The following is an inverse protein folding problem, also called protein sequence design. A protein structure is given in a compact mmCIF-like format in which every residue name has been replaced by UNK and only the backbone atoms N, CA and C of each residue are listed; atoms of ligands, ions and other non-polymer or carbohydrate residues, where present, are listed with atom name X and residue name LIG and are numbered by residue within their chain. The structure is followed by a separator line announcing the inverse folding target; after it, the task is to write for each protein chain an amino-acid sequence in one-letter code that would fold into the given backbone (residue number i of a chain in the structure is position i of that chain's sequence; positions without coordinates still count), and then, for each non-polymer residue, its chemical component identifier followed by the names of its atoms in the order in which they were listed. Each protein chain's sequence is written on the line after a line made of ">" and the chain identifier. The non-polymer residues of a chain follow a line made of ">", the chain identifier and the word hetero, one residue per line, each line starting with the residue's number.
data_IF_610140514665
#
_entry.id   IF_610140514665
#
_cell.length_a   1.000
_cell.length_b   1.000
_cell.length_c   1.000
_cell.angle_alpha   90.00
_cell.angle_beta   90.00
_cell.angle_gamma   90.00
#
_symmetry.space_group_name_H-M   'P 1'
#
loop_
_entity.id
_entity.type
_entity.pdbx_description
1 polymer ?
#
# COMPACT_ATOMS: atom_id res chain seq x y z
N UNK A 1 7.89 26.59 1.98
CA UNK A 1 6.38 27.53 2.49
C UNK A 1 5.87 27.78 1.86
N UNK A 2 4.22 28.44 2.03
CA UNK A 2 3.50 28.97 1.34
C UNK A 2 4.27 30.32 0.70
N UNK A 3 5.07 31.20 1.79
CA UNK A 3 5.48 31.93 1.48
C UNK A 3 6.86 31.71 0.20
N UNK A 4 7.27 30.71 0.27
CA UNK A 4 8.08 30.76 -0.70
C UNK A 4 7.89 29.75 -2.16
N UNK A 5 6.44 29.47 -2.09
CA UNK A 5 5.64 29.18 -3.09
C UNK A 5 4.90 30.72 -3.67
N UNK A 6 5.23 31.80 -3.14
CA UNK A 6 4.27 33.30 -3.42
C UNK A 6 2.99 32.49 -3.33
N UNK A 7 2.39 32.11 -2.25
CA UNK A 7 0.81 32.06 -1.90
C UNK A 7 0.41 33.06 -1.54
N UNK A 8 1.16 33.09 -0.33
CA UNK A 8 1.19 34.44 0.53
C UNK A 8 2.44 35.48 0.40
N UNK A 9 2.26 36.70 0.53
CA UNK A 9 3.21 37.69 0.81
C UNK A 9 3.95 37.93 2.36
N UNK A 10 3.34 37.78 3.43
CA UNK A 10 4.33 37.14 4.77
C UNK A 10 3.14 35.91 5.10
N UNK A 11 3.92 35.84 6.21
CA UNK A 11 3.16 34.29 7.13
C UNK A 11 2.04 34.93 8.10
N UNK A 12 2.52 36.05 9.09
CA UNK A 12 1.76 36.72 9.26
C UNK A 12 0.56 37.40 8.97
N UNK A 13 0.59 37.80 7.69
CA UNK A 13 -0.69 38.67 7.02
C UNK A 13 -1.52 36.94 6.74
N UNK A 14 -1.06 35.70 6.31
CA UNK A 14 -1.91 34.58 6.29
C UNK A 14 -2.45 34.13 7.39
N UNK A 15 -1.39 34.31 8.66
CA UNK A 15 -1.98 33.79 9.62
C UNK A 15 -3.43 34.11 9.86
N UNK A 16 -3.67 36.11 9.95
CA UNK A 16 -4.60 36.86 9.99
C UNK A 16 -5.67 36.43 9.28
N UNK A 17 -5.39 36.38 7.80
CA UNK A 17 -6.59 35.95 7.26
C UNK A 17 -7.30 34.57 7.25
N UNK A 18 -6.32 33.95 7.83
CA UNK A 18 -6.48 32.37 8.33
C UNK A 18 -7.61 32.63 9.10
N UNK A 19 -7.40 33.82 10.26
CA UNK A 19 -8.52 34.21 11.50
C UNK A 19 -9.61 34.56 10.77
N UNK A 20 -9.80 34.79 10.05
CA UNK A 20 -10.99 35.62 9.43
C UNK A 20 -11.77 34.69 7.94
N UNK A 21 -11.02 33.98 7.29
CA UNK A 21 -11.57 33.39 5.99
C UNK A 21 -11.69 31.91 6.61
N UNK A 22 -11.14 31.43 7.92
CA UNK A 22 -11.46 29.90 8.11
C UNK A 22 -11.34 29.51 9.66
N UNK A 23 -12.84 30.35 10.20
CA UNK A 23 -12.36 29.90 11.81
C UNK A 23 -12.79 29.01 12.69
N UNK A 24 -13.46 27.92 11.83
CA UNK A 24 -14.17 26.81 11.97
C UNK A 24 -13.01 25.37 11.79
N UNK A 25 -12.74 25.60 11.00
CA UNK A 25 -12.02 24.32 9.92
C UNK A 25 -10.52 24.24 10.02
N UNK A 26 -9.73 23.45 10.55
CA UNK A 26 -8.17 23.22 10.48
C UNK A 26 -7.65 22.76 8.98
N UNK A 27 -6.30 23.95 9.24
CA UNK A 27 -5.37 23.21 7.99
C UNK A 27 -5.17 22.19 8.21
N UNK A 28 -5.33 20.95 7.09
CA UNK A 28 -4.77 19.68 7.11
C UNK A 28 -3.00 19.59 6.51
N UNK A 29 -2.28 19.30 7.28
CA UNK A 29 -0.88 19.45 6.44
C UNK A 29 -0.68 18.42 5.59
N UNK A 30 0.25 18.88 4.64
CA UNK A 30 0.30 18.15 3.76
C UNK A 30 1.22 19.06 2.18
N UNK A 31 1.40 18.21 1.27
CA UNK A 31 2.51 18.79 -0.11
C UNK A 31 0.92 19.35 -1.00
N UNK A 32 0.84 20.76 -0.89
CA UNK A 32 -0.29 21.14 -1.97
C UNK A 32 0.74 21.85 -3.19
N UNK A 33 0.01 21.68 -4.47
CA UNK A 33 -0.05 22.19 -5.78
C UNK A 33 -0.83 24.08 -6.06
N UNK A 34 -0.02 25.04 -5.83
CA UNK A 34 -0.93 25.67 -6.27
C UNK A 34 -0.56 26.55 -7.71
N UNK A 35 -1.44 27.45 -8.12
CA UNK A 35 -1.62 27.66 -9.64
C UNK A 35 -0.85 29.29 -9.50
N UNK A 36 -0.27 29.86 -10.40
CA UNK A 36 0.49 30.97 -10.61
C UNK A 36 -0.78 31.53 -10.49
N UNK A 37 -0.69 32.98 -9.09
CA UNK A 37 -1.70 33.78 -9.14
C UNK A 37 -3.36 32.92 -8.35
N UNK A 38 -2.94 31.82 -7.22
CA UNK A 38 -4.17 31.70 -6.46
C UNK A 38 -4.56 32.34 -5.65
N UNK A 39 -5.67 32.90 -5.34
CA UNK A 39 -6.37 33.80 -4.64
C UNK A 39 -5.96 33.06 -3.07
N UNK A 40 -5.80 34.21 -2.14
CA UNK A 40 -5.31 33.48 -1.08
C UNK A 40 -6.73 32.85 -0.11
N UNK A 41 -7.68 33.09 -0.60
CA UNK A 41 -9.24 32.36 -0.58
C UNK A 41 -9.02 31.23 -0.87
N UNK A 42 -9.08 30.88 -2.09
CA UNK A 42 -8.52 29.33 -2.53
C UNK A 42 -7.36 28.50 -1.97
N UNK A 43 -6.15 29.58 -1.83
CA UNK A 43 -5.45 28.83 -1.28
C UNK A 43 -5.70 27.82 0.08
N UNK A 44 -6.78 28.88 0.86
CA UNK A 44 -7.11 28.57 2.11
C UNK A 44 -7.80 27.82 2.26
N UNK A 45 -9.13 27.39 1.28
CA UNK A 45 -10.27 26.45 0.68
C UNK A 45 -9.88 25.21 0.56
N UNK A 46 -8.24 25.16 -0.59
CA UNK A 46 -7.49 24.09 -1.01
C UNK A 46 -7.06 23.75 0.46
N UNK A 47 -6.26 24.24 1.41
CA UNK A 47 -5.31 23.85 2.44
C UNK A 47 -6.56 23.23 3.69
N UNK A 48 -7.65 23.46 3.99
CA UNK A 48 -9.11 23.03 4.32
C UNK A 48 -9.55 21.77 3.92
N UNK A 49 -10.14 21.57 2.84
CA UNK A 49 -10.66 20.58 2.07
C UNK A 49 -9.45 19.26 2.55
N UNK A 50 -7.65 19.57 2.30
CA UNK A 50 -6.87 18.57 2.14
C UNK A 50 -6.62 18.23 0.97
N UNK A 51 -6.97 18.95 -0.13
CA UNK A 51 -6.56 18.84 -1.70
C UNK A 51 -5.18 18.56 -1.48
N UNK A 52 -4.19 17.45 -0.81
CA UNK A 52 -2.65 17.23 -1.22
C UNK A 52 -2.48 16.49 -2.23
N UNK A 53 -1.23 16.60 -2.70
CA UNK A 53 -0.34 15.91 -3.34
C UNK A 53 -0.76 14.44 -3.02
N UNK A 54 -0.66 13.58 -4.32
CA UNK A 54 -1.48 12.14 -3.50
C UNK A 54 -0.23 11.62 -4.47
N UNK A 55 0.62 10.92 -3.63
CA UNK A 55 1.56 9.80 -4.33
C UNK A 55 1.50 8.43 -4.70
N UNK A 56 1.85 7.61 -5.28
CA UNK A 56 1.64 6.15 -5.49
C UNK A 56 3.39 5.60 -5.56
N UNK A 57 3.08 4.42 -4.87
CA UNK A 57 4.07 3.34 -5.02
C UNK A 57 3.42 2.16 -5.37
N UNK A 58 3.91 1.65 -6.41
CA UNK A 58 3.31 0.29 -7.24
C UNK A 58 4.23 -1.18 -6.94
N UNK A 59 3.61 -1.99 -6.12
CA UNK A 59 4.32 -2.76 -5.66
C UNK A 59 3.90 -4.42 -7.15
N UNK A 60 4.88 -4.95 -7.71
CA UNK A 60 4.33 -5.97 -8.38
C UNK A 60 4.50 -7.33 -7.66
N UNK A 61 3.40 -8.04 -8.34
CA UNK A 61 3.18 -9.44 -7.80
C UNK A 61 4.76 -10.18 -8.08
N UNK A 62 5.03 -11.34 -7.03
CA UNK A 62 5.87 -11.97 -7.33
C UNK A 62 7.24 -11.43 -6.35
N UNK A 63 7.16 -10.71 -5.80
CA UNK A 63 8.48 -9.81 -5.38
C UNK A 63 8.49 -10.63 -3.42
N UNK A 64 9.78 -10.87 -3.55
CA UNK A 64 9.65 -11.25 -1.90
C UNK A 64 9.98 -10.00 -1.03
N UNK A 65 9.37 -10.46 0.73
CA UNK A 65 9.38 -9.19 1.86
C UNK A 65 10.38 -8.48 1.40
N UNK A 66 11.53 -9.17 1.22
CA UNK A 66 13.00 -8.34 1.16
C UNK A 66 12.83 -7.14 -0.49
N UNK A 67 12.31 -7.29 -1.30
CA UNK A 67 12.18 -6.87 -2.87
C UNK A 67 11.10 -5.49 -2.55
N UNK A 68 10.20 -6.00 -1.77
CA UNK A 68 8.75 -5.30 -1.28
C UNK A 68 9.18 -4.11 -0.32
N UNK A 69 10.69 -4.10 0.62
CA UNK A 69 10.72 -3.10 1.58
C UNK A 69 11.91 -2.53 0.71
N UNK A 70 12.54 -2.84 0.00
CA UNK A 70 13.35 -2.27 -0.55
C UNK A 70 12.63 -1.03 -1.73
N UNK A 71 11.56 -1.44 -2.84
CA UNK A 71 10.65 -0.70 -3.05
C UNK A 71 10.30 0.30 -2.28
N UNK A 72 9.19 0.12 -0.81
CA UNK A 72 9.00 0.72 -0.24
C UNK A 72 9.94 2.14 0.68
N UNK A 73 11.50 1.48 0.55
CA UNK A 73 12.30 2.43 0.77
C UNK A 73 12.78 3.52 -0.29
N UNK A 74 12.49 2.82 -1.18
CA UNK A 74 13.04 4.15 -2.62
C UNK A 74 11.80 4.92 -2.70
N UNK A 75 10.52 4.74 -1.83
CA UNK A 75 9.61 5.54 -2.28
C UNK A 75 9.96 7.17 -1.36
N UNK A 76 10.18 8.33 -2.59
CA UNK A 76 10.24 9.71 -1.99
C UNK A 76 9.09 10.09 -1.34
N UNK A 77 9.00 10.83 0.13
CA UNK A 77 7.96 11.03 1.06
C UNK A 77 7.69 10.41 1.90
N UNK A 78 8.22 9.02 1.99
CA UNK A 78 7.84 8.29 2.95
C UNK A 78 9.36 8.77 3.55
N UNK A 79 8.62 8.73 5.40
CA UNK A 79 9.67 8.67 6.55
C UNK A 79 9.13 7.64 7.20
N UNK A 80 10.53 8.30 8.27
CA UNK A 80 10.56 6.52 9.24
C UNK A 80 11.31 5.49 8.67
N UNK A 81 11.69 4.99 9.39
CA UNK A 81 12.45 3.13 9.28
C UNK A 81 11.71 1.91 8.55
N UNK A 82 12.07 1.44 7.68
CA UNK A 82 11.98 0.53 7.33
C UNK A 82 12.37 -1.27 8.29
N UNK A 83 11.33 -1.65 8.47
CA UNK A 83 11.41 -2.82 9.70
C UNK A 83 12.11 -3.67 8.82
N UNK A 84 12.57 -4.85 9.87
CA UNK A 84 13.27 -5.51 9.53
C UNK A 84 12.79 -6.80 8.59
N UNK A 85 13.32 -7.58 7.25
CA UNK A 85 12.39 -9.05 6.95
C UNK A 85 12.01 -10.21 7.95
N UNK A 86 12.31 -10.11 8.88
CA UNK A 86 12.34 -11.31 10.27
C UNK A 86 11.44 -10.91 11.07
N UNK A 87 11.01 -9.69 11.10
CA UNK A 87 9.66 -8.96 11.48
C UNK A 87 8.15 -9.15 10.79
N UNK A 88 8.45 -9.29 9.51
CA UNK A 88 7.36 -9.13 9.03
C UNK A 88 7.12 -10.73 8.27
N UNK A 89 7.87 -11.38 8.04
CA UNK A 89 7.62 -12.85 7.01
C UNK A 89 7.77 -12.76 6.04
N UNK A 90 7.45 -13.70 5.08
CA UNK A 90 7.36 -13.78 3.30
C UNK A 90 5.52 -13.52 3.22
N UNK A 91 5.63 -13.06 2.31
CA UNK A 91 3.60 -12.83 1.74
C UNK A 91 3.07 -12.23 3.15
N UNK A 92 3.53 -11.27 3.66
CA UNK A 92 3.23 -10.50 4.86
C UNK A 92 2.43 -9.19 4.25
N UNK A 93 2.56 -8.82 2.48
CA UNK A 93 2.32 -7.88 2.77
C UNK A 93 1.63 -8.35 0.97
N UNK A 94 0.52 -7.29 0.96
CA UNK A 94 -0.63 -7.51 -0.30
C UNK A 94 0.28 -6.23 -1.61
N UNK A 95 0.88 -7.29 -2.54
CA UNK A 95 0.97 -6.44 -3.76
C UNK A 95 0.31 -5.34 -4.43
N UNK A 96 0.13 -4.34 -4.75
CA UNK A 96 -0.75 -3.54 -4.98
C UNK A 96 -0.44 -2.25 -5.28
N UNK A 97 -1.15 -0.98 -5.69
CA UNK A 97 -0.96 0.20 -5.86
C UNK A 97 -1.11 0.64 -4.77
N UNK A 98 -0.37 1.61 -3.99
CA UNK A 98 -0.90 2.31 -2.66
C UNK A 98 -0.70 3.16 -2.91
N UNK A 99 -1.39 4.26 -2.77
CA UNK A 99 -1.50 5.82 -2.31
C UNK A 99 -0.87 6.37 -0.90
N UNK A 100 0.07 7.26 -1.11
CA UNK A 100 0.40 8.24 0.20
C UNK A 100 0.62 9.33 -0.06
N UNK A 101 0.73 10.67 1.26
CA UNK A 101 0.79 12.12 1.19
C UNK A 101 2.24 12.25 1.86
N UNK A 102 2.54 13.28 1.06
CA UNK A 102 4.37 13.37 2.15
C UNK A 102 4.53 13.68 3.68
N UNK A 103 5.39 12.66 4.22
CA UNK A 103 5.13 12.77 5.52
C UNK A 103 4.36 11.53 6.28
N UNK A 104 3.65 11.06 5.33
CA UNK A 104 3.12 9.23 5.68
C UNK A 104 4.35 8.31 6.16
N UNK A 105 4.41 7.73 7.06
CA UNK A 105 4.94 7.00 7.39
C UNK A 105 5.21 5.36 6.82
N UNK A 106 6.60 4.90 6.66
CA UNK A 106 6.84 3.45 5.69
C UNK A 106 6.33 2.49 6.52
N UNK A 107 5.43 2.74 8.12
CA UNK A 107 4.97 1.47 8.91
C UNK A 107 4.00 1.60 8.86
N UNK A 108 2.89 2.93 8.28
CA UNK A 108 1.93 3.04 8.24
C UNK A 108 1.20 2.65 6.78
N UNK A 109 2.19 2.45 5.88
CA UNK A 109 1.87 1.94 4.69
C UNK A 109 1.65 0.51 4.51
N UNK A 110 3.42 -0.16 5.41
CA UNK A 110 3.39 -1.91 5.37
C UNK A 110 2.05 -1.82 5.99
N UNK A 111 1.81 -1.30 7.24
CA UNK A 111 0.54 -1.31 8.13
C UNK A 111 -1.00 -1.91 7.12
N UNK A 112 -1.03 -0.93 6.18
CA UNK A 112 -2.45 -0.60 5.29
C UNK A 112 -2.02 -2.31 4.24
N UNK A 113 -0.71 -2.80 3.97
CA UNK A 113 -0.58 -3.67 3.08
C UNK A 113 -0.49 -5.15 3.96
N UNK A 114 -0.14 -5.41 4.49
CA UNK A 114 -0.50 -6.34 5.71
C UNK A 114 -2.03 -6.38 6.29
N UNK A 115 -2.77 -5.55 6.75
CA UNK A 115 -4.45 -5.60 6.58
C UNK A 115 -4.70 -5.85 5.23
N UNK A 116 -4.45 -5.00 4.22
CA UNK A 116 -4.98 -5.44 3.17
C UNK A 116 -5.09 -6.95 2.44
N UNK A 117 -3.86 -7.69 2.80
CA UNK A 117 -3.40 -9.15 2.22
C UNK A 117 -4.14 -9.80 3.29
N UNK A 118 -4.44 -9.67 4.81
CA UNK A 118 -5.16 -10.23 5.57
C UNK A 118 -6.68 -10.47 5.40
N UNK A 119 -7.47 -9.05 5.20
CA UNK A 119 -8.28 -8.92 4.67
C UNK A 119 -8.67 -9.89 3.29
N UNK A 120 -7.85 -9.83 2.34
CA UNK A 120 -7.91 -10.91 1.22
C UNK A 120 -7.98 -12.16 1.19
N UNK A 121 -6.90 -12.45 2.50
CA UNK A 121 -6.63 -14.05 2.27
C UNK A 121 -7.90 -14.92 3.26
N UNK A 122 -8.56 -13.94 4.36
CA UNK A 122 -9.34 -14.41 5.09
C UNK A 122 -10.84 -14.60 4.07
N UNK A 123 -10.87 -13.50 3.43
CA UNK A 123 -12.09 -13.73 2.05
C UNK A 123 -12.29 -14.91 1.13
N UNK A 124 -10.73 -14.79 0.55
CA UNK A 124 -10.86 -16.13 -0.45
C UNK A 124 -10.55 -17.61 0.46
N UNK A 125 -10.36 -17.78 1.86
CA UNK A 125 -10.45 -19.18 2.90
C UNK A 125 -11.79 -19.48 2.97
N UNK A 126 -12.82 -18.09 3.29
CA UNK A 126 -13.94 -18.70 3.28
C UNK A 126 -14.67 -18.69 2.73
N UNK A 127 -13.95 -18.29 1.30
CA UNK A 127 -15.05 -19.01 -0.18
C UNK A 127 -14.32 -20.32 -0.90
N UNK A 128 -13.37 -20.87 -0.24
CA UNK A 128 -12.83 -21.89 -1.12
C UNK A 128 -13.63 -23.22 -0.91
N UNK A 129 -13.60 -24.06 -1.78
CA UNK A 129 -14.15 -24.84 -2.06
C UNK A 129 -14.04 -25.98 -0.74
N UNK A 130 -14.62 -26.67 -0.35
CA UNK A 130 -14.63 -27.87 0.68
C UNK A 130 -14.08 -29.25 -0.01
N UNK A 131 -13.19 -29.63 1.40
CA UNK A 131 -12.51 -30.71 0.96
C UNK A 131 -11.07 -30.74 0.35
N UNK A 132 -10.43 -29.44 0.51
CA UNK A 132 -9.28 -29.01 -0.15
C UNK A 132 -8.30 -29.23 1.19
N UNK A 133 -7.03 -30.44 0.69
CA UNK A 133 -6.22 -30.94 1.89
C UNK A 133 -5.25 -29.68 1.93
N UNK A 134 -6.02 -28.62 2.71
CA UNK A 134 -4.83 -27.63 3.26
C UNK A 134 -5.81 -27.05 4.60
N UNK A 135 -5.54 -27.52 5.70
CA UNK A 135 -5.67 -26.47 6.88
C UNK A 135 -5.63 -25.80 7.58
N UNK A 136 -5.07 -24.39 6.46
CA UNK A 136 -5.13 -23.01 7.00
C UNK A 136 -5.10 -22.08 6.24
N UNK A 137 -5.13 -20.79 5.62
CA UNK A 137 -4.90 -19.53 4.94
C UNK A 137 -3.47 -19.91 4.73
N UNK A 138 -2.55 -19.97 5.43
CA UNK A 138 -1.06 -20.21 4.97
C UNK A 138 -1.10 -20.57 4.48
N UNK A 139 -1.14 -21.85 4.76
CA UNK A 139 -1.19 -22.75 3.84
C UNK A 139 -1.46 -22.68 2.12
N UNK A 140 -3.00 -22.13 1.71
CA UNK A 140 -3.36 -21.73 0.80
C UNK A 140 -2.19 -20.47 0.18
N UNK A 141 -1.72 -19.76 1.17
CA UNK A 141 -1.19 -18.71 0.17
C UNK A 141 0.63 -18.94 0.15
N UNK A 142 0.70 -19.96 0.26
CA UNK A 142 2.17 -20.89 0.60
C UNK A 142 1.80 -21.55 -0.85
N UNK A 143 0.97 -22.52 -1.14
CA UNK A 143 0.59 -23.25 -2.15
C UNK A 143 0.49 -22.24 -3.66
N UNK A 144 -0.13 -21.00 -3.90
CA UNK A 144 -0.83 -19.70 -4.26
C UNK A 144 0.89 -19.11 -5.05
N UNK A 145 1.89 -19.03 -4.03
CA UNK A 145 3.08 -19.34 -4.43
C UNK A 145 4.15 -19.63 -4.62
N UNK A 146 3.91 -21.44 -4.74
CA UNK A 146 4.77 -22.11 -5.71
C UNK A 146 3.66 -22.18 -6.90
N UNK A 147 2.35 -22.35 -6.96
CA UNK A 147 2.09 -21.96 -8.10
C UNK A 147 2.19 -21.00 -9.10
N UNK A 148 2.28 -19.68 -8.52
CA UNK A 148 2.72 -18.64 -9.37
C UNK A 148 4.16 -18.81 -9.86
N UNK A 149 5.09 -19.20 -9.34
CA UNK A 149 6.04 -19.99 -9.93
C UNK A 149 6.58 -20.23 -10.78
N UNK A 150 6.05 -21.49 -11.01
CA UNK A 150 5.31 -22.57 -11.82
C UNK A 150 4.97 -22.07 -13.50
N UNK A 151 3.93 -20.83 -13.08
CA UNK A 151 3.52 -20.64 -14.26
C UNK A 151 2.98 -19.16 -14.38
N UNK A 152 3.94 -18.36 -15.63
CA UNK A 152 3.04 -17.08 -15.59
C UNK A 152 2.30 -17.05 -16.06
N UNK A 153 1.35 -18.14 -17.13
CA UNK A 153 0.40 -17.78 -17.67
C UNK A 153 -1.18 -18.24 -16.98
N UNK A 154 -2.14 -17.16 -16.73
CA UNK A 154 -3.14 -17.33 -15.45
C UNK A 154 -4.02 -18.14 -16.19
N UNK A 155 -4.38 -18.02 -17.31
CA UNK A 155 -5.53 -19.30 -17.39
C UNK A 155 -4.73 -21.08 -16.95
N UNK A 156 -3.79 -21.10 -16.84
CA UNK A 156 -2.54 -22.67 -16.46
C UNK A 156 -2.70 -22.81 -14.71
N UNK A 157 -3.12 -21.75 -14.25
CA UNK A 157 -2.83 -21.71 -12.98
C UNK A 157 -3.56 -22.64 -12.17
N UNK A 158 -4.87 -22.75 -12.56
CA UNK A 158 -6.10 -23.74 -12.10
C UNK A 158 -5.81 -24.92 -12.29
N UNK A 159 -5.01 -25.01 -13.41
CA UNK A 159 -4.64 -26.87 -13.67
C UNK A 159 -3.12 -26.96 -13.12
N UNK A 160 -2.30 -26.23 -12.81
CA UNK A 160 -1.30 -26.59 -11.88
C UNK A 160 -1.16 -26.34 -10.43
N UNK A 161 -2.60 -25.73 -10.03
CA UNK A 161 -2.68 -25.85 -9.02
C UNK A 161 -3.57 -26.96 -8.36
N UNK A 162 -4.30 -27.95 -9.50
CA UNK A 162 -4.58 -29.29 -9.67
C UNK A 162 -4.01 -30.10 -9.17
N UNK A 163 -2.94 -30.12 -9.95
CA UNK A 163 -1.69 -30.71 -9.44
C UNK A 163 -0.86 -31.37 -8.16
N UNK A 164 -0.96 -30.05 -8.05
CA UNK A 164 -0.28 -29.70 -6.38
C UNK A 164 -1.66 -30.45 -5.43
N UNK A 165 -2.67 -30.18 -5.61
CA UNK A 165 -3.44 -30.67 -4.36
C UNK A 165 -3.85 -32.01 -4.38
N UNK A 166 -3.67 -32.79 -5.94
CA UNK A 166 -4.05 -33.96 -5.57
C UNK A 166 -2.25 -34.64 -5.26
N UNK A 167 -1.26 -33.89 -5.60
CA UNK A 167 -0.13 -34.69 -4.75
C UNK A 167 -0.29 -34.51 -3.28
N UNK A 168 -0.48 -33.30 -2.62
CA UNK A 168 -1.57 -33.14 -1.17
C UNK A 168 -2.30 -34.38 -0.98
N UNK A 169 -3.17 -35.12 -1.65
CA UNK A 169 -4.49 -35.77 -1.39
C UNK A 169 -3.92 -36.61 -1.14
N UNK A 170 -2.89 -37.40 -1.96
CA UNK A 170 -2.05 -39.19 -1.95
C UNK A 170 -0.68 -38.64 -1.16
N UNK A 171 -0.56 -37.99 -0.46
CA UNK A 171 0.26 -37.76 0.46
C UNK A 171 1.99 -37.37 0.03
N UNK A 172 1.62 -37.21 -1.30
CA UNK A 172 3.83 -37.04 -2.20
C UNK A 172 3.57 -35.55 -2.01
N UNK A 173 5.08 -35.80 -1.69
CA UNK A 173 5.78 -34.24 -1.55
C UNK A 173 5.81 -33.55 -3.07
N UNK A 174 5.58 -32.19 -2.62
CA UNK A 174 5.22 -31.31 -3.62
C UNK A 174 6.94 -30.62 -4.12
N UNK A 175 7.40 -31.34 -5.48
CA UNK A 175 8.69 -31.19 -5.85
C UNK A 175 8.57 -30.55 -7.21
N UNK A 176 9.37 -29.22 -6.90
CA UNK A 176 9.38 -28.63 -8.19
C UNK A 176 10.42 -28.52 -8.68
N UNK A 177 11.29 -29.25 -9.69
CA UNK A 177 11.94 -29.06 -10.37
C UNK A 177 13.10 -27.40 -10.79
#
# INVERSE_FOLDING_TARGET
>A
TLVDAGVAADTRLFAIALRFLAPERPLRAGEYTFSAGVSLRDAVAKLQAGDTVVRRVTVAEGLTTREILAVIEGAEGLSGPTPEVSELGEGAMLPETYHFSLGDTRGELIARMTAARDAGLTRLWEARQDGLPLASPEEALILASIVERETAVPAERARVAGVFINRLIRGMRLQSD
#
